data_IF_980324086728
#
_entry.id   IF_980324086728
#
_cell.length_a   1.000
_cell.length_b   1.000
_cell.length_c   1.000
_cell.angle_alpha   90.00
_cell.angle_beta   90.00
_cell.angle_gamma   90.00
#
_symmetry.space_group_name_H-M   'P 1'
#
loop_
_entity.id
_entity.type
_entity.pdbx_description
1 polymer ?
#
# COMPACT_ATOMS: atom_id res chain seq x y z
N UNK A 1 10.23 -55.82 46.66
CA UNK A 1 9.25 -55.62 46.27
C UNK A 1 8.74 -54.15 45.96
N UNK A 2 9.27 -53.69 44.95
CA UNK A 2 8.37 -51.98 44.22
C UNK A 2 7.16 -52.10 44.14
N UNK A 3 6.48 -51.08 45.27
CA UNK A 3 5.47 -51.05 45.03
C UNK A 3 5.15 -49.38 43.94
N UNK A 4 4.48 -50.49 43.36
CA UNK A 4 3.89 -49.20 41.83
C UNK A 4 2.45 -48.99 42.40
N UNK A 5 2.50 -47.43 42.61
CA UNK A 5 1.51 -46.67 42.49
C UNK A 5 0.97 -45.94 41.56
N UNK A 6 -0.14 -46.61 41.39
CA UNK A 6 -1.11 -45.96 40.84
C UNK A 6 -1.24 -44.68 41.01
N UNK A 7 -1.75 -43.74 39.66
CA UNK A 7 -2.23 -42.32 39.21
C UNK A 7 -3.75 -42.36 39.93
N UNK A 8 -3.58 -40.95 40.85
CA UNK A 8 -5.02 -40.86 40.95
C UNK A 8 -5.97 -40.41 40.06
N UNK A 9 -7.79 -40.69 40.38
CA UNK A 9 -8.48 -39.86 39.61
C UNK A 9 -8.31 -38.53 39.86
N UNK A 10 -8.30 -37.86 41.02
CA UNK A 10 -7.90 -36.81 41.52
C UNK A 10 -6.81 -35.80 40.52
N UNK A 11 -5.83 -36.90 40.10
CA UNK A 11 -4.36 -36.01 39.78
C UNK A 11 -4.55 -36.13 38.16
N UNK A 12 -5.39 -36.93 37.54
CA UNK A 12 -5.59 -37.49 36.23
C UNK A 12 -6.72 -35.90 35.80
N UNK A 13 -7.46 -35.64 36.80
CA UNK A 13 -9.23 -34.61 36.41
C UNK A 13 -8.28 -32.98 36.58
N UNK A 14 -6.91 -33.09 37.36
CA UNK A 14 -6.09 -31.94 37.57
C UNK A 14 -5.04 -31.57 36.51
N UNK A 15 -4.46 -32.52 36.23
CA UNK A 15 -3.42 -32.42 34.63
C UNK A 15 -4.27 -32.33 33.73
N UNK A 16 -5.40 -33.06 33.13
CA UNK A 16 -6.31 -32.30 31.95
C UNK A 16 -7.06 -30.76 32.26
N UNK A 17 -7.42 -30.46 34.01
CA UNK A 17 -7.90 -29.06 33.94
C UNK A 17 -6.43 -28.57 33.20
N UNK A 18 -5.45 -28.48 33.88
CA UNK A 18 -4.09 -27.32 33.83
C UNK A 18 -3.69 -27.51 32.38
N UNK A 19 -3.65 -29.00 31.17
CA UNK A 19 -3.96 -29.59 29.98
C UNK A 19 -4.56 -28.42 28.83
N UNK A 20 -6.25 -28.06 29.63
CA UNK A 20 -6.90 -27.45 28.85
C UNK A 20 -6.53 -26.41 28.68
N UNK A 21 -6.18 -25.48 30.18
CA UNK A 21 -5.72 -23.89 30.02
C UNK A 21 -4.56 -23.79 29.44
N UNK A 22 -3.80 -24.35 29.57
CA UNK A 22 -2.57 -24.39 28.65
C UNK A 22 -2.40 -24.39 27.17
N UNK A 23 -3.09 -24.69 26.75
CA UNK A 23 -3.76 -25.33 25.69
C UNK A 23 -4.69 -23.88 24.82
N UNK A 24 -5.45 -23.66 25.53
CA UNK A 24 -6.22 -22.37 24.94
C UNK A 24 -5.37 -21.27 24.79
N UNK A 25 -4.50 -20.99 26.02
CA UNK A 25 -3.66 -19.80 26.23
C UNK A 25 -3.18 -19.98 24.81
N UNK A 26 -2.42 -21.04 24.18
CA UNK A 26 -1.19 -20.81 23.12
C UNK A 26 -2.22 -20.99 21.86
N UNK A 27 -3.09 -21.36 21.85
CA UNK A 27 -4.32 -20.64 20.62
C UNK A 27 -4.31 -19.12 20.77
N UNK A 28 -4.40 -18.71 21.59
CA UNK A 28 -5.15 -17.17 22.20
C UNK A 28 -3.58 -16.62 21.06
N UNK A 29 -2.57 -17.14 21.87
CA UNK A 29 -1.18 -16.31 21.45
C UNK A 29 -0.88 -16.51 19.77
N UNK A 30 -1.58 -17.98 19.39
CA UNK A 30 -1.40 -17.82 17.67
C UNK A 30 -2.42 -17.28 16.91
N UNK A 31 -3.86 -16.87 17.29
CA UNK A 31 -4.71 -16.48 16.94
C UNK A 31 -3.80 -14.68 16.43
N UNK A 32 -3.49 -13.82 18.07
CA UNK A 32 -2.52 -12.82 17.84
C UNK A 32 -1.23 -12.58 16.86
N UNK A 33 -0.54 -13.69 17.00
CA UNK A 33 0.26 -13.60 15.94
C UNK A 33 0.24 -13.67 14.98
N UNK A 34 -1.05 -14.28 14.24
CA UNK A 34 -1.68 -14.65 12.69
C UNK A 34 -1.97 -13.05 12.23
N UNK A 35 -2.73 -12.37 13.31
CA UNK A 35 -3.31 -11.63 13.23
C UNK A 35 -2.42 -10.15 12.75
N UNK A 36 -1.35 -10.06 13.53
CA UNK A 36 -0.26 -9.40 13.44
C UNK A 36 0.52 -9.13 11.98
N UNK A 37 0.59 -10.51 11.75
CA UNK A 37 1.41 -10.94 10.53
C UNK A 37 0.77 -10.38 9.00
N UNK A 38 -0.34 -10.73 9.02
CA UNK A 38 -1.22 -10.49 7.79
C UNK A 38 -1.72 -9.21 7.98
N UNK A 39 -1.75 -8.00 9.23
CA UNK A 39 -1.54 -6.53 9.40
C UNK A 39 -0.38 -5.89 8.62
N UNK A 40 0.55 -6.90 9.40
CA UNK A 40 2.21 -6.38 8.39
C UNK A 40 2.25 -6.40 7.16
N UNK A 41 2.05 -7.59 6.45
CA UNK A 41 1.71 -7.39 5.19
C UNK A 41 1.16 -6.72 4.04
N UNK A 42 -0.28 -6.03 4.77
CA UNK A 42 -1.24 -4.85 4.38
C UNK A 42 0.05 -4.00 4.12
N UNK A 43 0.59 -3.53 5.21
CA UNK A 43 1.06 -2.38 5.75
C UNK A 43 2.54 -2.71 4.54
N UNK A 44 2.82 -3.37 4.34
CA UNK A 44 4.05 -3.95 3.35
C UNK A 44 3.76 -3.58 1.72
N UNK A 45 2.64 -4.01 1.33
CA UNK A 45 1.33 -3.64 -0.05
C UNK A 45 1.26 -2.18 0.01
N UNK A 46 1.11 -1.78 1.21
CA UNK A 46 0.28 0.21 0.64
C UNK A 46 1.70 0.42 0.60
N UNK A 47 2.70 -0.09 1.17
CA UNK A 47 4.09 0.98 0.94
C UNK A 47 4.78 0.94 -0.23
N UNK A 48 4.46 -0.27 -0.91
CA UNK A 48 5.08 -0.48 -2.38
C UNK A 48 3.91 0.24 -3.06
N UNK A 49 2.69 -0.01 -2.85
CA UNK A 49 1.75 1.13 -4.26
C UNK A 49 2.09 2.52 -3.89
N UNK A 50 2.71 3.02 -2.32
CA UNK A 50 2.70 4.11 -2.83
C UNK A 50 4.51 4.33 -3.26
N UNK A 51 5.41 3.55 -3.21
CA UNK A 51 6.55 3.35 -3.88
C UNK A 51 6.22 3.57 -5.32
N UNK A 52 6.04 2.77 -5.96
CA UNK A 52 5.48 2.43 -7.05
C UNK A 52 4.97 3.74 -8.03
N UNK A 53 4.19 4.45 -8.01
CA UNK A 53 3.71 5.57 -7.96
C UNK A 53 4.79 6.69 -7.87
N UNK A 54 5.42 6.48 -6.97
CA UNK A 54 6.47 8.11 -6.76
C UNK A 54 7.27 7.47 -8.05
N UNK A 55 7.96 6.66 -8.04
CA UNK A 55 9.01 5.77 -9.14
C UNK A 55 8.61 6.40 -10.03
N UNK A 56 7.13 5.86 -10.84
CA UNK A 56 6.68 6.20 -12.23
C UNK A 56 6.83 8.02 -12.27
N UNK A 57 6.76 8.63 -11.18
CA UNK A 57 6.40 10.19 -11.51
C UNK A 57 7.87 10.45 -11.37
N UNK A 58 8.61 10.09 -10.93
CA UNK A 58 10.37 10.35 -11.08
C UNK A 58 11.40 9.99 -12.06
N UNK A 59 10.36 8.91 -13.18
CA UNK A 59 11.19 8.07 -13.74
C UNK A 59 10.42 8.86 -15.24
N UNK A 60 9.43 9.32 -15.19
CA UNK A 60 8.22 10.32 -15.79
C UNK A 60 9.17 11.52 -16.34
N UNK A 61 9.32 11.99 -15.09
CA UNK A 61 9.91 13.23 -15.40
C UNK A 61 11.42 13.48 -16.19
N UNK A 62 12.50 12.22 -15.07
CA UNK A 62 13.69 12.10 -15.87
C UNK A 62 13.81 11.93 -17.17
N UNK A 63 12.80 10.70 -17.70
CA UNK A 63 13.05 10.64 -19.20
C UNK A 63 12.19 11.67 -20.11
N UNK A 64 11.85 12.83 -19.49
CA UNK A 64 11.05 13.69 -20.33
C UNK A 64 9.99 13.79 -20.86
N UNK A 65 9.26 12.36 -20.50
CA UNK A 65 8.08 11.69 -20.99
C UNK A 65 7.07 12.73 -20.65
N UNK A 66 7.22 13.36 -19.90
CA UNK A 66 6.26 14.37 -19.20
C UNK A 66 7.02 16.22 -18.49
N UNK A 67 6.18 17.38 -18.95
CA UNK A 67 6.74 18.11 -18.71
C UNK A 67 6.63 18.73 -17.69
N UNK A 68 7.17 19.39 -16.92
CA UNK A 68 6.53 20.06 -15.42
C UNK A 68 5.53 20.44 -15.46
N UNK A 69 4.67 21.03 -16.40
CA UNK A 69 3.43 21.63 -15.99
C UNK A 69 2.11 20.86 -15.90
N UNK A 70 3.02 19.57 -16.39
CA UNK A 70 1.88 17.87 -16.31
C UNK A 70 2.39 17.55 -14.89
N UNK A 71 3.23 17.56 -14.11
CA UNK A 71 3.74 17.45 -12.85
C UNK A 71 2.48 18.10 -11.87
N UNK A 72 1.16 18.18 -11.90
CA UNK A 72 0.30 18.57 -11.03
C UNK A 72 -0.88 18.22 -11.25
N UNK A 73 -2.06 18.40 -10.57
CA UNK A 73 -3.35 17.80 -9.85
C UNK A 73 -4.29 18.38 -11.23
N UNK A 74 -5.12 17.49 -11.93
CA UNK A 74 -5.84 18.24 -13.03
C UNK A 74 -6.73 19.23 -12.37
N UNK A 75 -6.74 20.03 -13.34
CA UNK A 75 -7.31 21.81 -13.10
C UNK A 75 -6.52 22.59 -12.03
N UNK A 76 -5.36 22.50 -12.33
CA UNK A 76 -4.16 23.74 -11.40
C UNK A 76 -4.09 24.74 -12.64
N UNK A 77 -4.14 25.77 -12.15
CA UNK A 77 -4.07 27.11 -12.64
C UNK A 77 -2.36 27.69 -13.02
N UNK A 78 -1.78 26.95 -11.77
CA UNK A 78 -0.22 27.66 -11.82
C UNK A 78 0.62 26.57 -12.79
N UNK A 79 0.07 26.96 -14.04
CA UNK A 79 0.84 26.92 -15.17
C UNK A 79 1.99 27.54 -16.01
N UNK A 80 3.11 27.30 -16.27
CA UNK A 80 4.61 28.06 -16.77
C UNK A 80 4.15 28.25 -17.96
N UNK A 81 3.67 27.58 -18.77
CA UNK A 81 3.38 27.50 -20.47
C UNK A 81 2.70 28.55 -20.67
N UNK A 82 1.34 28.61 -20.11
CA UNK A 82 0.38 29.56 -20.20
C UNK A 82 -1.07 28.96 -20.49
N UNK A 83 -0.65 27.74 -20.51
CA UNK A 83 -2.03 26.67 -21.26
C UNK A 83 -2.83 26.21 -19.74
N UNK A 84 -3.84 27.16 -19.44
CA UNK A 84 -4.53 26.77 -18.28
C UNK A 84 -6.05 25.66 -18.67
N UNK A 85 -6.08 24.23 -17.95
CA UNK A 85 -5.51 24.17 -17.06
C UNK A 85 -4.97 22.83 -17.36
N UNK A 86 -3.63 23.10 -16.27
CA UNK A 86 -2.62 21.87 -16.25
C UNK A 86 -2.80 21.13 -15.35
N UNK A 87 -2.04 20.06 -15.72
CA UNK A 87 -1.96 18.79 -14.83
C UNK A 87 -2.10 17.69 -15.15
N UNK A 88 -1.92 16.34 -14.70
CA UNK A 88 -2.56 14.93 -15.49
C UNK A 88 -2.89 13.93 -14.44
N UNK A 89 -2.32 14.32 -12.92
CA UNK A 89 -3.02 13.67 -11.48
C UNK A 89 -4.10 14.25 -11.15
N UNK A 90 -4.93 12.99 -11.34
CA UNK A 90 -6.16 12.72 -10.54
C UNK A 90 -6.50 13.25 -8.95
N UNK A 91 -7.71 14.23 -8.95
CA UNK A 91 -7.19 14.51 -8.22
C UNK A 91 -8.65 13.15 -7.13
N UNK A 92 -7.96 13.35 -5.48
CA UNK A 92 -8.81 12.06 -4.86
C UNK A 92 -8.41 10.89 -4.56
N UNK A 93 -9.11 10.08 -4.16
CA UNK A 93 -9.01 8.33 -4.07
C UNK A 93 -9.14 7.64 -5.31
N UNK A 94 -8.75 7.11 -6.06
CA UNK A 94 -9.11 6.35 -6.66
C UNK A 94 -8.94 4.26 -6.32
N UNK A 95 -9.25 3.75 -6.72
CA UNK A 95 -9.00 2.42 -6.72
C UNK A 95 -7.37 2.05 -7.56
N UNK A 96 -6.96 1.08 -6.96
CA UNK A 96 -5.44 0.56 -7.54
C UNK A 96 -5.85 0.23 -8.90
N UNK A 97 -5.12 0.76 -9.95
CA UNK A 97 -5.29 0.30 -11.13
C UNK A 97 -3.75 0.00 -11.64
N UNK A 98 -3.57 -0.76 -12.94
CA UNK A 98 -2.08 -0.66 -13.42
C UNK A 98 -2.17 0.80 -13.97
N UNK A 99 -0.93 0.88 -14.26
CA UNK A 99 -0.26 2.37 -15.22
C UNK A 99 -1.07 1.90 -16.11
N UNK A 100 -1.60 3.16 -16.92
CA UNK A 100 -2.29 3.15 -18.01
C UNK A 100 -1.07 3.10 -19.24
N UNK A 101 -1.58 3.39 -20.47
CA UNK A 101 -0.76 3.87 -21.71
C UNK A 101 0.47 4.78 -21.44
N UNK A 102 0.56 5.43 -20.68
CA UNK A 102 1.36 6.57 -20.29
C UNK A 102 2.73 5.93 -19.24
N UNK A 103 2.09 4.85 -18.94
CA UNK A 103 3.21 4.25 -17.27
C UNK A 103 3.11 4.88 -16.64
N UNK A 104 2.48 6.01 -15.99
CA UNK A 104 2.37 6.65 -14.66
C UNK A 104 1.08 6.55 -13.78
N UNK A 105 1.23 6.67 -12.95
CA UNK A 105 0.20 5.91 -11.65
C UNK A 105 -0.46 7.50 -11.28
N UNK A 106 -1.84 7.15 -10.81
CA UNK A 106 -2.89 8.41 -10.66
C UNK A 106 -3.12 9.34 -11.81
N UNK A 107 -2.78 8.67 -12.82
CA UNK A 107 -3.79 9.48 -14.32
C UNK A 107 -4.82 9.17 -14.58
N UNK A 108 -5.83 9.89 -15.73
CA UNK A 108 -6.75 8.89 -16.03
C UNK A 108 -7.24 8.21 -16.59
N UNK A 109 -5.99 7.75 -17.61
CA UNK A 109 -5.56 6.32 -18.30
C UNK A 109 -5.67 5.17 -17.62
N UNK A 110 -5.40 5.55 -16.25
CA UNK A 110 -5.22 4.09 -15.25
C UNK A 110 -6.45 3.47 -15.38
N UNK A 111 -7.94 4.16 -15.25
CA UNK A 111 -9.04 3.40 -14.91
C UNK A 111 -9.40 2.50 -16.17
N UNK A 112 -8.65 2.55 -17.66
CA UNK A 112 -8.64 1.85 -18.66
C UNK A 112 -8.14 0.58 -18.72
N UNK A 113 -6.77 0.42 -17.61
CA UNK A 113 -5.36 -0.29 -17.38
C UNK A 113 -6.03 -1.81 -16.57
N UNK A 114 -7.13 -1.66 -16.20
CA UNK A 114 -7.58 -2.83 -15.27
C UNK A 114 -7.08 -2.56 -13.82
N UNK A 115 -7.64 -3.45 -12.99
CA UNK A 115 -7.45 -3.32 -11.18
C UNK A 115 -5.95 -3.89 -11.17
N UNK A 116 -5.13 -3.60 -10.29
CA UNK A 116 -4.01 -4.34 -10.18
C UNK A 116 -3.99 -5.05 -8.94
N UNK A 117 -3.19 -6.45 -9.33
CA UNK A 117 -3.40 -7.88 -8.37
C UNK A 117 -1.88 -7.93 -7.85
N UNK A 118 -2.41 -8.34 -6.64
CA UNK A 118 -1.23 -8.92 -6.40
C UNK A 118 -1.09 -10.99 -7.07
N UNK A 119 0.47 -11.05 -7.44
CA UNK A 119 0.19 -12.44 -7.71
C UNK A 119 1.40 -12.95 -6.50
N UNK A 120 0.46 -14.11 -6.66
CA UNK A 120 1.09 -15.69 -5.57
C UNK A 120 1.45 -16.63 -6.36
N UNK A 121 2.78 -17.07 -6.18
CA UNK A 121 3.29 -18.62 -7.15
C UNK A 121 2.21 -19.64 -7.25
N UNK A 122 1.40 -20.29 -8.06
CA UNK A 122 0.68 -21.38 -7.22
C UNK A 122 1.41 -22.61 -6.87
N UNK A 123 0.76 -24.02 -7.39
CA UNK A 123 1.59 -24.78 -6.22
C UNK A 123 2.68 -25.47 -6.74
N UNK A 124 2.90 -24.99 -7.83
CA UNK A 124 4.42 -24.99 -8.27
C UNK A 124 5.23 -24.41 -7.48
N UNK A 125 4.78 -23.30 -6.93
CA UNK A 125 6.12 -22.27 -6.20
C UNK A 125 6.84 -21.24 -7.01
N UNK A 126 6.75 -21.61 -8.54
CA UNK A 126 6.90 -20.72 -9.38
C UNK A 126 6.19 -19.35 -10.26
N UNK A 127 6.52 -18.32 -10.39
CA UNK A 127 6.06 -17.28 -10.73
C UNK A 127 6.17 -16.93 -12.01
N UNK A 128 5.28 -16.58 -12.89
CA UNK A 128 4.96 -16.48 -14.05
C UNK A 128 4.49 -17.56 -14.76
N UNK A 129 3.74 -18.91 -14.04
CA UNK A 129 3.54 -20.06 -14.81
C UNK A 129 2.12 -19.76 -14.45
N UNK A 130 0.86 -20.48 -15.10
CA UNK A 130 -0.09 -20.79 -15.55
C UNK A 130 -1.11 -20.97 -14.30
N UNK A 131 -0.71 -21.30 -13.43
CA UNK A 131 -0.97 -21.57 -11.74
C UNK A 131 -1.06 -20.25 -10.71
N UNK A 132 -0.46 -19.44 -11.38
CA UNK A 132 -0.14 -18.10 -10.31
C UNK A 132 -1.70 -17.76 -9.98
N UNK A 133 -1.67 -17.32 -8.34
CA UNK A 133 -3.12 -17.08 -8.11
C UNK A 133 -3.03 -15.46 -8.40
N UNK A 134 -3.83 -14.62 -8.60
CA UNK A 134 -4.12 -12.87 -8.68
C UNK A 134 -5.29 -12.19 -7.82
N UNK A 135 -4.71 -11.84 -7.05
CA UNK A 135 -5.36 -11.05 -5.65
C UNK A 135 -5.74 -10.34 -6.10
N UNK A 136 -6.82 -9.34 -6.29
CA UNK A 136 -7.28 -8.36 -6.88
C UNK A 136 -6.72 -7.11 -5.35
N UNK A 137 -6.50 -5.90 -5.45
CA UNK A 137 -5.79 -5.11 -4.62
C UNK A 137 -7.35 -4.40 -4.17
N UNK A 138 -8.61 -4.26 -4.55
CA UNK A 138 -9.99 -3.64 -3.96
C UNK A 138 -10.37 -3.19 -2.55
N UNK A 139 -9.30 -3.36 -1.95
CA UNK A 139 -9.37 -2.93 -0.42
C UNK A 139 -8.52 -1.78 -0.54
N UNK A 140 -7.65 -1.45 -1.53
CA UNK A 140 -6.89 -0.44 -1.36
C UNK A 140 -7.47 0.53 -1.88
N UNK A 141 -7.02 2.08 -1.74
CA UNK A 141 -7.22 3.08 -2.86
C UNK A 141 -5.94 4.02 -2.30
N UNK A 142 -5.15 4.73 -3.58
CA UNK A 142 -4.66 6.18 -3.91
C UNK A 142 -4.92 7.18 -3.89
N UNK A 143 -4.37 8.18 -3.36
CA UNK A 143 -4.80 9.79 -3.67
C UNK A 143 -2.59 10.25 -4.25
N UNK A 144 -2.88 10.58 -5.39
CA UNK A 144 -1.50 11.21 -5.90
C UNK A 144 -2.18 13.33 -5.82
N UNK A 145 -1.48 13.43 -4.79
CA UNK A 145 -1.54 15.07 -4.30
C UNK A 145 -0.02 15.74 -4.73
N UNK A 146 -0.59 16.53 -5.32
CA UNK A 146 0.91 17.48 -6.19
C UNK A 146 0.40 18.90 -5.43
N UNK A 147 1.57 19.57 -4.81
CA UNK A 147 1.43 20.83 -3.93
C UNK A 147 2.72 21.57 -3.99
N UNK A 148 2.64 23.33 -4.32
CA UNK A 148 3.59 24.03 -4.50
C UNK A 148 4.54 23.98 -2.67
N UNK A 149 5.52 24.56 -3.53
CA UNK A 149 6.59 24.51 -2.01
C UNK A 149 6.79 26.19 -1.79
N UNK A 150 6.97 26.34 -0.76
CA UNK A 150 6.89 27.57 -0.21
C UNK A 150 8.63 27.99 -0.14
N UNK A 151 8.83 29.44 -0.01
CA UNK A 151 9.91 29.53 0.91
C UNK A 151 9.58 30.33 2.12
N UNK A 152 10.75 30.83 2.43
CA UNK A 152 10.52 31.34 3.81
C UNK A 152 9.73 32.48 4.35
N UNK A 153 9.83 33.20 2.70
CA UNK A 153 9.23 34.81 2.74
C UNK A 153 7.15 34.19 1.85
N UNK A 154 7.07 32.71 2.47
CA UNK A 154 5.69 32.53 1.50
C UNK A 154 5.49 32.76 0.57
N UNK A 155 6.53 32.85 -0.67
CA UNK A 155 6.49 32.71 -1.75
C UNK A 155 6.36 31.46 -2.73
N UNK A 156 5.62 30.89 -3.60
CA UNK A 156 6.07 29.48 -3.97
C UNK A 156 7.24 29.71 -5.27
N UNK A 157 8.24 28.72 -4.48
CA UNK A 157 9.01 27.96 -5.29
C UNK A 157 8.94 27.25 -6.97
N UNK A 158 8.48 27.95 -8.17
CA UNK A 158 8.17 27.68 -9.01
C UNK A 158 8.57 25.82 -9.62
N UNK A 159 10.04 26.27 -8.84
CA UNK A 159 11.39 25.11 -9.37
C UNK A 159 11.10 23.80 -8.29
N UNK A 160 10.35 23.66 -7.75
CA UNK A 160 9.96 22.50 -6.68
C UNK A 160 8.14 22.29 -6.26
N UNK A 161 7.97 20.98 -6.73
CA UNK A 161 6.80 20.33 -6.29
C UNK A 161 7.17 19.40 -4.98
N UNK A 162 5.94 19.62 -4.05
CA UNK A 162 5.88 18.81 -2.83
C UNK A 162 4.72 17.49 -3.68
N UNK A 163 4.89 16.12 -3.64
CA UNK A 163 4.46 15.24 -3.44
C UNK A 163 3.93 14.46 -2.41
N UNK A 164 2.64 14.46 -2.35
CA UNK A 164 2.03 13.31 -1.39
C UNK A 164 1.50 12.15 -1.79
N UNK A 165 1.79 11.11 -1.38
CA UNK A 165 0.90 9.88 -2.15
C UNK A 165 0.36 9.07 -0.32
N UNK A 166 -0.92 8.94 -0.51
CA UNK A 166 -1.75 8.55 0.62
C UNK A 166 -2.38 7.14 -0.52
N UNK A 167 -2.11 6.08 0.32
CA UNK A 167 -2.86 4.86 0.19
C UNK A 167 -3.46 4.31 1.42
N UNK A 168 -4.35 4.72 1.56
CA UNK A 168 -5.78 3.84 2.46
C UNK A 168 -6.51 2.33 2.00
N UNK A 169 -5.89 2.01 3.29
CA UNK A 169 -6.67 0.36 3.06
C UNK A 169 -7.10 -0.03 4.38
N UNK A 170 -8.47 -1.16 4.39
CA UNK A 170 -9.19 -1.89 5.21
C UNK A 170 -8.07 -3.38 5.59
N UNK A 171 -8.34 -3.74 7.10
CA UNK A 171 -7.75 -4.15 7.56
C UNK A 171 -8.59 -5.39 7.92
N UNK A 172 -8.51 -6.99 7.46
CA UNK A 172 -10.11 -7.61 7.91
C UNK A 172 -10.27 -7.74 9.20
N UNK A 173 -9.62 -7.30 10.65
CA UNK A 173 -9.20 -7.08 11.95
C UNK A 173 -9.82 -6.07 12.32
N UNK A 174 -9.65 -4.61 11.94
CA UNK A 174 -10.74 -3.12 12.32
C UNK A 174 -10.74 -3.05 10.65
N UNK A 175 -12.12 -3.01 11.06
CA UNK A 175 -12.76 -1.92 9.91
C UNK A 175 -12.40 -0.50 9.75
N UNK A 176 -11.78 -0.26 10.75
CA UNK A 176 -11.31 1.36 10.25
C UNK A 176 -9.74 1.36 9.10
N UNK A 177 -10.00 2.32 8.60
CA UNK A 177 -9.25 1.88 7.49
C UNK A 177 -7.89 2.73 7.95
N UNK A 178 -6.63 1.47 7.56
CA UNK A 178 -5.37 2.53 7.62
C UNK A 178 -4.91 3.14 6.94
N UNK A 179 -3.91 4.17 7.05
CA UNK A 179 -3.65 5.13 6.13
C UNK A 179 -1.29 4.87 6.10
N UNK A 180 -1.09 4.76 4.58
CA UNK A 180 -0.03 4.49 4.48
C UNK A 180 0.36 6.42 3.73
N UNK A 181 1.11 7.31 4.07
CA UNK A 181 1.36 8.59 3.73
C UNK A 181 3.06 8.57 3.22
N UNK A 182 3.49 8.51 1.94
CA UNK A 182 4.38 8.72 1.35
C UNK A 182 4.97 9.99 0.94
N UNK A 183 5.71 11.44 1.67
CA UNK A 183 6.28 12.59 1.14
C UNK A 183 7.47 12.51 0.32
N UNK A 184 7.57 13.17 -0.58
CA UNK A 184 8.90 13.62 -1.15
C UNK A 184 8.22 14.78 -2.26
N UNK A 185 9.70 15.38 -2.53
CA UNK A 185 9.89 16.80 -2.86
C UNK A 185 10.68 15.99 -4.40
N UNK A 186 10.01 16.64 -5.51
CA UNK A 186 10.80 17.10 -6.88
C UNK A 186 11.18 18.24 -7.42
N UNK A 187 12.15 18.27 -8.12
CA UNK A 187 13.15 19.40 -8.64
C UNK A 187 12.57 19.47 -10.07
N UNK A 188 12.41 20.73 -10.69
CA UNK A 188 12.14 21.10 -12.17
C UNK A 188 13.79 20.55 -12.74
N UNK A 189 14.64 20.48 -11.65
CA UNK A 189 16.23 20.53 -12.70
C UNK A 189 16.62 18.98 -11.75
N UNK A 190 17.26 18.41 -13.10
CA UNK A 190 17.48 16.94 -12.80
C UNK A 190 19.25 17.22 -12.12
#
# INVERSE_FOLDING_TARGET
>A
MRREGGFSLLEVVISMAILTVGMVSLLGVFGLAMSSTLTSQQDMIAKELANEALESIITARNTSQINWDAIQNVGSTTCSSGASPCGIFVTGASQIYNAGADGIYGTADDANAGEQTLTEPGADGIYGTADDVHIPLTGYQRTVLISPVYDANNNVVATLRGINITVQYSTSQTKLPKTYVLNSLISQYQ
#
